data_IF_709094448236
#
_entry.id   IF_709094448236
#
_cell.length_a   1.000
_cell.length_b   1.000
_cell.length_c   1.000
_cell.angle_alpha   90.00
_cell.angle_beta   90.00
_cell.angle_gamma   90.00
#
_symmetry.space_group_name_H-M   'P 1'
#
loop_
_entity.id
_entity.type
_entity.pdbx_description
1 polymer ?
#
# COMPACT_ATOMS: atom_id res chain seq x y z
N UNK A 1 3.53 8.49 -32.96
CA UNK A 1 4.14 8.00 -31.95
C UNK A 1 3.10 7.47 -31.09
N UNK A 2 3.57 6.04 -30.99
CA UNK A 2 2.67 4.84 -30.41
C UNK A 2 2.83 5.34 -29.09
N UNK A 3 1.24 5.44 -29.08
CA UNK A 3 0.78 5.15 -27.27
C UNK A 3 0.65 4.36 -26.57
N UNK A 4 1.93 3.47 -26.22
CA UNK A 4 2.41 2.44 -25.79
C UNK A 4 1.76 2.24 -24.41
N UNK A 5 0.89 1.97 -24.09
CA UNK A 5 0.38 1.95 -22.89
C UNK A 5 1.73 0.77 -21.90
N UNK A 6 1.33 0.87 -20.72
CA UNK A 6 1.89 0.33 -19.62
C UNK A 6 1.35 -0.37 -19.13
N UNK A 7 1.63 -2.24 -19.82
CA UNK A 7 0.40 -3.25 -18.89
C UNK A 7 0.75 -3.42 -17.61
N UNK A 8 -0.26 -3.72 -16.97
CA UNK A 8 0.25 -4.47 -15.46
C UNK A 8 0.89 -5.79 -15.48
N UNK A 9 2.00 -5.81 -14.88
CA UNK A 9 2.64 -7.48 -14.95
C UNK A 9 2.66 -7.52 -13.15
N UNK A 10 3.15 -8.22 -12.57
CA UNK A 10 3.35 -9.08 -11.46
C UNK A 10 4.95 -8.34 -11.37
N UNK A 11 4.92 -8.07 -10.00
CA UNK A 11 6.39 -7.06 -9.35
C UNK A 11 6.84 -8.43 -9.55
N UNK A 12 8.83 -8.29 -9.59
CA UNK A 12 9.46 -9.41 -9.17
C UNK A 12 9.28 -9.56 -8.07
N UNK A 13 10.45 -10.73 -7.65
CA UNK A 13 10.30 -11.29 -6.18
C UNK A 13 10.60 -10.69 -4.78
N UNK A 14 11.68 -9.79 -5.62
CA UNK A 14 12.33 -9.12 -4.55
C UNK A 14 11.57 -7.91 -4.31
N UNK A 15 10.13 -7.18 -4.99
CA UNK A 15 9.57 -6.31 -4.68
C UNK A 15 8.65 -6.57 -4.54
N UNK A 16 7.43 -8.31 -4.62
CA UNK A 16 6.68 -8.70 -4.01
C UNK A 16 7.03 -8.79 -2.34
N UNK A 17 7.75 -9.59 -2.13
CA UNK A 17 8.03 -9.75 -0.57
C UNK A 17 7.70 -8.56 0.61
N UNK A 18 8.23 -7.03 0.42
CA UNK A 18 7.82 -5.90 1.39
C UNK A 18 6.50 -5.64 0.63
N UNK A 19 6.25 -5.58 -0.34
CA UNK A 19 4.53 -5.38 -0.95
C UNK A 19 3.42 -6.08 0.41
N UNK A 20 4.28 -7.34 0.25
CA UNK A 20 3.17 -8.33 1.28
C UNK A 20 3.40 -7.93 2.42
N UNK A 21 4.45 -7.78 2.84
CA UNK A 21 4.66 -7.72 4.24
C UNK A 21 4.03 -6.03 4.59
N UNK A 22 4.05 -5.29 3.71
CA UNK A 22 3.27 -4.15 3.94
C UNK A 22 1.70 -4.22 3.95
N UNK A 23 1.07 -4.99 3.35
CA UNK A 23 -0.46 -5.59 3.33
C UNK A 23 -0.38 -5.89 4.48
N UNK A 24 -0.02 -7.10 4.93
CA UNK A 24 -0.24 -7.85 6.55
C UNK A 24 0.11 -6.85 7.30
N UNK A 25 0.76 -6.06 7.94
CA UNK A 25 1.33 -4.84 8.73
C UNK A 25 -0.56 -3.68 8.38
N UNK A 26 -0.96 -3.29 7.23
CA UNK A 26 -1.68 -2.59 7.13
C UNK A 26 -2.88 -3.31 7.67
N UNK A 27 -3.06 -4.90 7.36
CA UNK A 27 -4.17 -5.69 7.66
C UNK A 27 -4.62 -6.11 9.26
N UNK A 28 -3.00 -6.49 9.64
CA UNK A 28 -2.75 -5.76 10.99
C UNK A 28 -3.74 -4.52 11.83
N UNK A 29 -2.84 -3.60 11.57
CA UNK A 29 -3.26 -2.61 11.83
C UNK A 29 -4.84 -2.19 11.97
N UNK A 30 -5.60 -2.69 10.93
CA UNK A 30 -6.98 -2.53 10.83
C UNK A 30 -7.56 -4.05 11.63
N UNK A 31 -7.00 -4.07 12.00
CA UNK A 31 -7.76 -5.46 12.57
C UNK A 31 -8.60 -5.28 14.15
N UNK A 32 -9.43 -5.69 14.01
CA UNK A 32 -10.23 -5.90 15.56
C UNK A 32 -9.68 -6.80 16.28
N UNK A 33 -8.87 -7.73 15.98
CA UNK A 33 -8.14 -8.72 16.69
C UNK A 33 -7.31 -8.04 17.97
N UNK A 34 -6.85 -7.24 17.52
CA UNK A 34 -5.85 -6.49 18.35
C UNK A 34 -6.68 -4.97 19.63
N UNK A 35 -7.57 -5.07 19.31
CA UNK A 35 -8.82 -4.75 20.43
C UNK A 35 -9.35 -5.50 21.66
N UNK A 36 -9.26 -6.99 21.07
CA UNK A 36 -9.44 -8.17 21.77
C UNK A 36 -8.30 -8.22 22.73
N UNK A 37 -7.01 -8.46 21.99
CA UNK A 37 -5.58 -8.50 23.12
C UNK A 37 -5.61 -7.47 24.05
N UNK A 38 -6.15 -6.15 23.67
CA UNK A 38 -6.25 -4.20 24.38
C UNK A 38 -6.88 -5.20 25.68
N UNK A 39 -8.03 -5.97 25.64
CA UNK A 39 -8.82 -6.13 26.68
C UNK A 39 -8.35 -7.10 27.52
N UNK A 40 -7.69 -7.98 27.16
CA UNK A 40 -6.67 -8.67 28.08
C UNK A 40 -5.53 -8.12 28.50
N UNK A 41 -4.99 -7.37 28.00
CA UNK A 41 -3.55 -6.71 28.82
C UNK A 41 -4.09 -5.41 29.56
N UNK A 42 -5.20 -4.99 29.37
CA UNK A 42 -6.16 -3.72 29.94
C UNK A 42 -6.00 -4.56 31.39
N UNK A 43 -5.94 -5.68 31.43
CA UNK A 43 -6.35 -6.68 33.05
C UNK A 43 -4.88 -6.87 33.11
N UNK A 44 -3.44 -6.67 32.61
CA UNK A 44 -2.43 -6.45 33.71
C UNK A 44 -2.09 -5.38 33.56
N UNK A 45 -2.31 -4.17 32.62
CA UNK A 45 -1.49 -2.56 32.93
C UNK A 45 -2.74 -1.46 32.60
N UNK A 46 -3.28 -0.56 32.73
CA UNK A 46 -4.01 0.37 31.95
C UNK A 46 -3.11 1.59 31.55
N UNK A 47 -1.77 1.18 31.65
CA UNK A 47 -0.81 2.72 30.67
C UNK A 47 -0.33 1.48 29.24
N UNK A 48 0.00 -0.17 29.23
CA UNK A 48 0.76 -0.67 28.61
C UNK A 48 -0.80 -0.44 27.71
N UNK A 49 -2.01 -0.50 28.00
CA UNK A 49 -3.01 -0.88 26.87
C UNK A 49 -2.47 0.49 26.36
N UNK A 50 -3.42 1.69 26.95
CA UNK A 50 -3.11 3.19 26.27
C UNK A 50 -2.45 2.79 25.10
N UNK A 51 -0.80 3.05 25.68
CA UNK A 51 0.54 2.85 24.69
C UNK A 51 -0.01 2.03 23.43
N UNK A 52 -0.12 1.35 23.27
CA UNK A 52 -0.68 -0.33 22.29
C UNK A 52 -1.57 0.31 21.42
N UNK A 53 -2.68 1.30 22.12
CA UNK A 53 -3.51 1.86 21.36
C UNK A 53 -3.33 2.95 20.78
N UNK A 54 -2.43 3.97 21.29
CA UNK A 54 -2.22 5.15 20.68
C UNK A 54 -0.97 4.88 19.44
N UNK A 55 -0.31 4.13 19.47
CA UNK A 55 0.64 3.40 18.64
C UNK A 55 0.34 3.24 17.26
N UNK A 56 -0.90 1.53 17.73
CA UNK A 56 -1.95 0.99 16.48
C UNK A 56 -2.73 2.07 15.74
N UNK A 57 -3.54 2.91 16.33
CA UNK A 57 -4.10 4.52 15.62
C UNK A 57 -3.16 5.34 14.87
N UNK A 58 -1.79 5.66 15.72
CA UNK A 58 -0.76 6.18 15.05
C UNK A 58 -0.29 5.84 13.21
N UNK A 59 -0.07 4.24 13.58
CA UNK A 59 0.40 3.46 12.55
C UNK A 59 -0.53 3.07 11.59
N UNK A 60 -2.08 2.67 12.05
CA UNK A 60 -2.60 3.08 11.08
C UNK A 60 -2.97 4.36 10.14
N UNK A 61 -2.96 5.35 10.59
CA UNK A 61 -3.37 6.90 10.45
C UNK A 61 -2.32 6.89 9.63
N UNK A 62 -1.18 6.66 9.71
CA UNK A 62 0.23 7.02 8.85
C UNK A 62 0.30 6.09 7.50
N UNK A 63 0.10 4.80 8.06
CA UNK A 63 0.31 3.80 6.60
C UNK A 63 -0.69 3.96 5.45
N UNK A 64 -2.22 4.14 5.91
CA UNK A 64 -3.20 4.61 5.42
C UNK A 64 -3.58 6.04 4.65
N UNK A 65 -2.71 6.79 5.42
CA UNK A 65 -2.74 8.36 5.02
C UNK A 65 -1.90 8.23 3.61
N UNK A 66 -0.61 7.96 4.39
CA UNK A 66 0.34 7.64 3.46
C UNK A 66 0.19 7.41 2.10
N UNK A 67 -0.23 5.99 2.27
CA UNK A 67 -0.19 4.89 1.18
C UNK A 67 -1.45 5.70 -0.20
N UNK A 68 -2.99 6.11 0.60
CA UNK A 68 -3.64 7.07 -0.36
C UNK A 68 -2.85 8.18 -1.40
N UNK A 69 -2.06 9.52 -0.28
CA UNK A 69 -1.38 10.29 -0.91
C UNK A 69 -0.46 9.77 -1.83
N UNK A 70 -0.13 8.60 -1.81
CA UNK A 70 0.96 7.96 -2.83
C UNK A 70 0.42 7.38 -4.16
N UNK A 71 -0.75 6.77 -3.49
CA UNK A 71 -2.22 6.60 -4.67
C UNK A 71 -2.52 7.99 -5.56
N UNK A 72 -2.95 8.77 -4.52
CA UNK A 72 -3.29 9.78 -5.65
C UNK A 72 -2.19 10.44 -6.80
N UNK A 73 -0.72 10.62 -6.16
CA UNK A 73 0.40 10.71 -7.53
C UNK A 73 0.48 10.18 -8.12
N UNK A 74 0.22 8.37 -7.88
CA UNK A 74 0.88 7.74 -8.93
C UNK A 74 -0.57 7.80 -9.82
N UNK A 75 -1.87 7.53 -9.46
CA UNK A 75 -2.78 8.12 -10.29
C UNK A 75 -2.87 8.62 -11.73
N UNK A 76 -1.84 9.75 -11.04
CA UNK A 76 -1.53 10.78 -12.19
C UNK A 76 -0.39 9.99 -13.12
N UNK A 77 0.58 9.84 -12.31
CA UNK A 77 1.47 9.09 -13.07
C UNK A 77 1.04 7.91 -14.14
N UNK A 78 -0.31 7.46 -13.75
CA UNK A 78 -0.78 6.07 -14.85
C UNK A 78 -1.20 7.22 -15.80
N UNK A 79 -2.05 7.94 -15.34
CA UNK A 79 -2.85 9.13 -16.28
C UNK A 79 -1.68 9.19 -17.62
N UNK A 80 -0.82 9.82 -17.31
CA UNK A 80 0.71 10.44 -18.13
C UNK A 80 1.29 9.41 -18.88
N UNK A 81 0.78 8.02 -18.40
CA UNK A 81 1.90 7.13 -19.62
C UNK A 81 0.75 6.32 -20.17
N UNK A 82 -0.63 6.95 -20.00
CA UNK A 82 -1.49 6.59 -21.23
C UNK A 82 -2.36 4.92 -21.07
N UNK A 83 -2.42 4.54 -19.06
CA UNK A 83 -3.05 4.15 -18.91
C UNK A 83 -4.43 4.58 -18.54
N UNK A 84 -5.73 4.18 -19.27
CA UNK A 84 -7.03 4.57 -18.71
C UNK A 84 -7.22 4.39 -17.37
N UNK A 85 -7.92 5.21 -16.81
CA UNK A 85 -8.48 5.54 -15.80
C UNK A 85 -9.79 4.29 -15.77
N UNK A 86 -9.99 3.68 -14.49
CA UNK A 86 -10.56 2.52 -14.40
C UNK A 86 -10.49 1.26 -15.14
N UNK A 87 -9.61 1.57 -16.15
CA UNK A 87 -9.37 0.20 -16.50
C UNK A 87 -8.96 -1.04 -15.80
N UNK A 88 -9.03 -2.36 -15.66
CA UNK A 88 -8.52 -3.19 -15.40
C UNK A 88 -6.82 -3.12 -14.66
N UNK A 89 -6.13 -2.68 -15.93
CA UNK A 89 -4.57 -2.43 -15.84
C UNK A 89 -4.96 -1.51 -14.78
N UNK A 90 -5.47 -0.55 -14.36
CA UNK A 90 -5.60 0.96 -13.77
C UNK A 90 -5.88 0.57 -12.75
N UNK A 91 -6.68 -0.75 -12.57
CA UNK A 91 -7.01 -1.10 -10.76
C UNK A 91 -6.15 -1.87 -10.06
N UNK A 92 -5.49 -2.70 -11.18
CA UNK A 92 -3.84 -3.42 -10.83
C UNK A 92 -2.79 -2.27 -10.22
N UNK A 93 -2.75 -2.12 -10.66
CA UNK A 93 -1.46 -0.63 -10.67
C UNK A 93 -1.98 0.18 -9.45
N UNK A 94 -2.99 0.40 -8.74
CA UNK A 94 -3.99 1.39 -7.73
C UNK A 94 -4.08 0.42 -6.09
N UNK A 95 -4.08 -1.09 -6.95
CA UNK A 95 -4.23 -1.62 -5.51
C UNK A 95 -2.85 -2.22 -5.28
N UNK A 96 -2.09 -2.54 -6.20
CA UNK A 96 -0.32 -2.46 -6.17
C UNK A 96 0.65 -1.18 -5.03
N UNK A 97 -0.20 0.08 -5.46
CA UNK A 97 0.42 1.79 -5.14
C UNK A 97 -0.30 1.64 -3.68
N UNK A 98 -1.95 0.90 -3.49
CA UNK A 98 -1.89 1.40 -1.90
C UNK A 98 -1.75 0.39 -0.95
N UNK A 99 -0.80 -0.52 -1.57
CA UNK A 99 -0.69 -1.74 -0.58
C UNK A 99 1.22 -1.58 -0.36
N UNK A 100 1.50 -1.60 -2.31
CA UNK A 100 3.31 -1.05 -1.55
C UNK A 100 3.80 -0.03 -1.85
N UNK A 101 3.09 1.22 -1.64
CA UNK A 101 3.68 2.64 -1.85
C UNK A 101 4.62 2.51 -2.71
N UNK A 102 5.57 3.13 -2.17
CA UNK A 102 6.81 3.01 -3.20
C UNK A 102 7.70 2.16 -3.79
N UNK A 103 6.85 1.29 -3.59
CA UNK A 103 7.68 -0.16 -3.95
C UNK A 103 6.96 -0.32 -5.20
N UNK A 104 5.85 -0.29 -5.21
CA UNK A 104 4.87 -0.04 -6.68
C UNK A 104 5.36 1.14 -7.55
N UNK A 105 5.98 2.43 -6.97
CA UNK A 105 6.75 3.18 -7.92
C UNK A 105 8.00 2.51 -8.75
N UNK A 106 8.71 2.03 -7.92
CA UNK A 106 10.23 1.00 -8.45
C UNK A 106 10.08 0.09 -9.41
N UNK A 107 8.94 -0.60 -9.45
CA UNK A 107 8.31 -1.19 -10.22
C UNK A 107 7.66 -1.00 -11.52
N UNK A 108 6.62 0.38 -11.06
CA UNK A 108 6.31 1.04 -12.66
C UNK A 108 7.56 1.59 -13.55
N UNK A 109 8.50 2.18 -12.59
CA UNK A 109 9.47 2.79 -13.48
C UNK A 109 10.62 1.63 -13.93
N UNK A 110 10.48 0.00 -13.84
CA UNK A 110 11.13 -0.70 -13.90
C UNK A 110 10.74 -1.06 -15.26
N UNK A 111 9.49 -1.34 -15.23
CA UNK A 111 7.83 -1.22 -16.53
C UNK A 111 8.16 0.21 -17.98
N UNK A 112 8.80 0.79 -17.04
CA UNK A 112 8.43 2.34 -17.78
C UNK A 112 9.97 1.85 -18.96
N UNK A 113 10.66 1.82 -17.86
CA UNK A 113 12.50 1.59 -18.45
C UNK A 113 12.54 0.53 -19.64
N UNK A 114 12.16 -0.88 -19.20
CA UNK A 114 12.00 -2.17 -19.87
C UNK A 114 10.91 -1.62 -21.10
N UNK A 115 10.45 -0.75 -21.37
CA UNK A 115 9.63 -0.64 -22.70
C UNK A 115 9.99 0.79 -23.49
N UNK A 116 11.03 1.50 -22.96
CA UNK A 116 11.88 2.43 -23.94
C UNK A 116 13.16 1.54 -24.28
#
# INVERSE_FOLDING_TARGET
>A
MSTRTVPYQLPPSHLSKPIIVCGIVMALSASRRFSAFHGLLLSQSPTLANVAQWLQTGIFWFLYGAHAIESAVFAKKLKDHGVSMLSAAWWKWMVECFVGGKFCFEHFEGMVKSKQ
#
